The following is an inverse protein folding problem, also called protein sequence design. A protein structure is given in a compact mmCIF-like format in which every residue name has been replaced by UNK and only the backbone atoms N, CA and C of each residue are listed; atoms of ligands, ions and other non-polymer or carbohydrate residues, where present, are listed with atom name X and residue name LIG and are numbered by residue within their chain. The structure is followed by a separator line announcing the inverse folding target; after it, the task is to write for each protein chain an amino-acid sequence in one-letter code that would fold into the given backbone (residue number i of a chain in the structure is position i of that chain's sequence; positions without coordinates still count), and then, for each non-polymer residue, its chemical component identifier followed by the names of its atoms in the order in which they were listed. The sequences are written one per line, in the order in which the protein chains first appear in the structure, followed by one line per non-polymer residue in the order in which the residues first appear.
data_IF_786481878464
#
_entry.id   IF_786481878464
#
_cell.length_a   1.000
_cell.length_b   1.000
_cell.length_c   1.000
_cell.angle_alpha   90.00
_cell.angle_beta   90.00
_cell.angle_gamma   90.00
#
_symmetry.space_group_name_H-M   'P 1'
#
loop_
_entity.id
_entity.type
_entity.pdbx_description
1 polymer ?
#
# COMPACT_ATOMS: atom_id res chain seq x y z
N UNK A 1 -1.00 6.35 -3.78
CA UNK A 1 -1.20 6.25 -2.03
C UNK A 1 -0.10 5.50 -1.34
N UNK A 2 0.62 5.74 -0.22
CA UNK A 2 0.97 4.57 0.45
C UNK A 2 0.12 4.38 1.96
N UNK A 3 0.41 3.54 2.27
CA UNK A 3 -0.83 2.57 3.12
C UNK A 3 -0.67 3.44 4.68
N UNK A 4 0.51 4.32 4.97
CA UNK A 4 0.38 5.41 5.80
C UNK A 4 -0.79 6.88 5.52
N UNK A 5 -1.02 6.92 4.22
CA UNK A 5 -1.79 8.01 4.66
C UNK A 5 -3.15 7.93 4.90
N UNK A 6 -4.12 9.25 5.24
CA UNK A 6 -5.31 9.29 5.72
C UNK A 6 -6.00 8.81 5.29
N UNK A 7 -7.15 8.04 5.98
CA UNK A 7 -8.44 7.46 4.72
C UNK A 7 -9.48 8.52 4.75
N UNK A 8 -9.93 8.38 3.74
CA UNK A 8 -10.73 9.30 3.09
C UNK A 8 -12.27 9.11 3.53
N UNK A 9 -12.64 9.29 4.67
CA UNK A 9 -13.64 9.11 5.48
C UNK A 9 -14.82 9.97 4.72
N UNK A 10 -14.58 11.18 3.82
CA UNK A 10 -15.31 12.03 3.52
C UNK A 10 -16.08 11.35 2.05
N UNK A 11 -15.82 9.96 1.76
CA UNK A 11 -16.89 9.67 0.88
C UNK A 11 -18.15 9.06 1.29
N UNK A 12 -17.74 8.77 2.68
CA UNK A 12 -18.80 7.69 3.27
C UNK A 12 -19.76 8.93 4.14
N UNK A 13 -21.24 7.92 4.28
CA UNK A 13 -22.27 8.62 4.89
C UNK A 13 -21.78 9.56 6.39
N UNK A 14 -22.15 10.58 6.79
CA UNK A 14 -21.91 11.75 7.69
C UNK A 14 -21.88 10.55 9.36
N UNK A 15 -22.90 9.86 9.16
CA UNK A 15 -22.99 9.07 10.65
C UNK A 15 -21.79 8.08 10.76
N UNK A 16 -21.60 7.51 9.72
CA UNK A 16 -20.68 6.59 9.76
C UNK A 16 -19.09 7.27 9.61
N UNK A 17 -18.55 8.49 9.09
CA UNK A 17 -17.45 9.08 9.51
C UNK A 17 -17.42 9.43 10.89
N UNK A 18 -18.78 10.21 11.61
CA UNK A 18 -18.63 10.17 12.79
C UNK A 18 -18.45 8.79 13.84
N UNK A 19 -19.00 7.99 13.50
CA UNK A 19 -18.49 6.58 14.11
C UNK A 19 -17.10 6.04 14.30
N UNK A 20 -16.45 6.12 12.64
CA UNK A 20 -15.41 5.85 11.97
C UNK A 20 -14.39 6.66 13.23
N UNK A 21 -14.26 8.12 13.35
CA UNK A 21 -13.54 8.99 13.96
C UNK A 21 -13.93 8.79 15.83
N UNK A 22 -14.66 8.01 16.05
CA UNK A 22 -15.42 8.29 17.17
C UNK A 22 -14.48 6.56 17.72
N UNK A 23 -14.11 5.63 17.02
CA UNK A 23 -13.89 4.49 16.92
C UNK A 23 -12.06 4.74 17.15
N UNK A 24 -11.24 5.53 16.60
CA UNK A 24 -10.08 6.37 16.40
C UNK A 24 -9.65 7.64 17.56
N UNK A 25 -10.55 7.68 18.38
CA UNK A 25 -10.38 8.82 19.61
C UNK A 25 -10.16 10.23 18.78
N UNK A 26 -11.38 10.62 17.73
CA UNK A 26 -11.11 11.79 16.67
C UNK A 26 -9.98 11.93 15.99
N UNK A 27 -9.05 10.71 15.83
CA UNK A 27 -8.15 10.72 14.74
C UNK A 27 -8.97 10.44 13.42
N UNK A 28 -8.25 10.77 12.19
CA UNK A 28 -7.99 9.98 11.02
C UNK A 28 -7.13 9.06 10.87
N UNK A 29 -7.66 8.00 11.16
CA UNK A 29 -7.25 6.70 10.69
C UNK A 29 -6.72 6.61 9.43
N UNK A 30 -5.14 5.58 9.30
CA UNK A 30 -4.85 5.41 8.06
C UNK A 30 -5.68 4.38 7.53
N UNK A 31 -5.48 4.15 6.45
CA UNK A 31 -6.00 3.12 5.03
C UNK A 31 -5.92 1.58 5.71
N UNK A 32 -4.25 1.31 6.41
CA UNK A 32 -3.79 0.49 6.87
C UNK A 32 -4.70 -0.24 7.65
N UNK A 33 -4.80 0.85 9.01
CA UNK A 33 -5.60 1.19 10.61
C UNK A 33 -6.93 0.61 10.45
N UNK A 34 -7.62 0.88 9.57
CA UNK A 34 -9.05 0.67 8.76
C UNK A 34 -9.56 -0.80 8.60
N UNK A 35 -8.19 -1.36 7.43
CA UNK A 35 -7.89 -2.26 6.78
C UNK A 35 -7.84 -3.76 7.59
N UNK A 36 -7.34 -3.42 9.28
CA UNK A 36 -6.94 -4.31 10.26
C UNK A 36 -8.04 -4.73 10.89
N UNK A 37 -8.87 -3.69 11.32
CA UNK A 37 -10.26 -3.61 12.03
C UNK A 37 -10.89 -5.05 11.53
N UNK A 38 -12.01 -5.82 12.25
CA UNK A 38 -12.71 -7.00 11.67
C UNK A 38 -13.74 -6.73 11.06
N UNK A 39 -14.46 -7.33 10.32
CA UNK A 39 -15.92 -6.68 9.86
C UNK A 39 -17.18 -6.99 10.66
N UNK A 40 -16.77 -7.96 11.57
CA UNK A 40 -17.63 -8.33 12.94
C UNK A 40 -17.49 -6.73 13.86
N UNK A 41 -16.75 -6.14 14.31
CA UNK A 41 -16.21 -4.82 14.61
C UNK A 41 -17.13 -3.73 14.07
N UNK A 42 -16.49 -3.74 12.99
CA UNK A 42 -17.83 -2.42 12.13
C UNK A 42 -18.78 -2.76 12.07
N UNK A 43 -19.05 -3.70 12.33
CA UNK A 43 -20.95 -3.94 11.93
C UNK A 43 -21.38 -3.61 13.72
N UNK A 44 -20.71 -3.81 14.55
CA UNK A 44 -21.27 -3.16 15.48
C UNK A 44 -21.29 -1.71 15.90
N UNK A 45 -20.65 -1.06 15.10
CA UNK A 45 -20.73 0.63 15.07
C UNK A 45 -21.68 1.23 14.26
N UNK A 46 -22.33 2.20 15.17
CA UNK A 46 -23.63 2.73 14.52
C UNK A 46 -23.83 3.10 13.09
N UNK A 47 -24.72 2.98 11.98
CA UNK A 47 -24.66 3.09 10.89
C UNK A 47 -24.05 2.66 9.73
N UNK A 48 -23.12 1.27 10.38
CA UNK A 48 -22.55 0.39 9.61
C UNK A 48 -23.01 -0.99 9.39
N UNK A 49 -23.92 -0.64 8.37
CA UNK A 49 -24.52 -2.12 7.82
C UNK A 49 -23.43 -2.47 6.80
N UNK A 50 -23.96 -3.44 6.53
CA UNK A 50 -23.33 -4.72 5.51
C UNK A 50 -22.84 -3.94 4.28
N UNK A 51 -23.99 -3.15 3.76
CA UNK A 51 -23.54 -2.41 2.63
C UNK A 51 -22.60 -0.74 2.66
N UNK A 52 -22.49 -0.75 3.79
CA UNK A 52 -22.11 0.97 4.18
C UNK A 52 -20.14 -0.11 4.57
N UNK A 53 -20.49 -1.51 5.05
CA UNK A 53 -19.25 -2.30 5.32
C UNK A 53 -18.79 -2.35 3.78
N UNK A 54 -19.16 -2.86 3.19
CA UNK A 54 -18.65 -3.35 1.52
C UNK A 54 -18.29 -1.81 1.08
N UNK A 55 -18.46 -1.32 1.34
CA UNK A 55 -18.23 0.29 0.19
C UNK A 55 -17.36 0.37 1.17
N UNK A 56 -16.85 0.47 2.33
CA UNK A 56 -15.80 0.71 3.29
C UNK A 56 -14.66 -0.24 2.97
N UNK A 57 -15.10 -1.57 2.86
CA UNK A 57 -13.94 -2.36 2.05
C UNK A 57 -13.44 -2.46 0.74
N UNK A 58 -14.19 -1.25 -0.19
CA UNK A 58 -14.05 -1.07 -1.55
C UNK A 58 -12.95 -0.01 -1.76
N UNK A 59 -13.13 1.01 -1.16
CA UNK A 59 -12.33 2.16 -0.63
C UNK A 59 -11.10 1.96 0.22
N UNK A 60 -11.07 1.14 1.07
CA UNK A 60 -9.88 0.20 1.50
C UNK A 60 -8.76 -0.43 0.54
N UNK A 61 -9.66 -1.20 -0.14
CA UNK A 61 -9.13 -1.80 -1.32
C UNK A 61 -8.33 -0.99 -2.64
N UNK A 62 -8.89 -0.45 -3.06
CA UNK A 62 -8.69 1.01 -4.29
C UNK A 62 -7.31 1.84 -3.53
N UNK A 63 -7.65 1.74 -2.27
CA UNK A 63 -6.09 2.65 -1.48
C UNK A 63 -5.28 2.01 -1.22
N UNK A 64 -5.35 0.47 -0.61
CA UNK A 64 -4.25 -0.23 -0.33
C UNK A 64 -3.43 -0.81 -1.78
N UNK A 65 -4.15 -0.61 -2.69
CA UNK A 65 -3.73 -1.07 -4.29
C UNK A 65 -3.38 -2.69 -3.91
N UNK A 66 -4.62 -3.51 -4.42
CA UNK A 66 -4.45 -5.03 -4.28
C UNK A 66 -3.90 -5.64 -3.28
N UNK A 67 -4.03 -5.22 -2.15
CA UNK A 67 -3.97 -6.18 -0.97
C UNK A 67 -5.43 -6.86 -0.82
N UNK A 68 -5.15 -7.75 -1.42
CA UNK A 68 -6.59 -8.45 -1.41
C UNK A 68 -6.50 -9.69 0.15
N UNK A 69 -6.56 -9.30 1.36
CA UNK A 69 -6.78 -9.90 2.25
C UNK A 69 -7.90 -11.49 2.14
N UNK A 70 -8.61 -11.21 1.03
CA UNK A 70 -9.62 -12.39 0.94
C UNK A 70 -8.62 -13.62 0.08
N UNK A 71 -7.27 -13.39 -0.32
CA UNK A 71 -6.76 -14.22 -0.91
C UNK A 71 -6.13 -14.83 -0.42
N UNK A 72 -5.14 -14.17 0.48
CA UNK A 72 -4.15 -14.82 1.08
C UNK A 72 -4.64 -15.63 2.34
N UNK A 73 -6.32 -15.50 2.92
CA UNK A 73 -6.81 -16.53 3.63
C UNK A 73 -7.47 -17.71 2.98
N UNK A 74 -7.57 -17.60 1.77
CA UNK A 74 -7.91 -18.82 1.08
C UNK A 74 -6.53 -20.08 0.53
N UNK A 75 -5.54 -19.09 0.60
CA UNK A 75 -4.22 -19.88 0.86
C UNK A 75 -3.84 -20.74 1.85
N UNK A 76 -3.49 -22.10 1.12
CA UNK A 76 -2.65 -22.76 2.44
C UNK A 76 -1.31 -22.51 2.77
N UNK A 77 -0.92 -22.74 3.89
CA UNK A 77 0.63 -22.50 4.47
C UNK A 77 1.58 -22.82 3.18
N UNK A 78 1.82 -23.88 2.60
CA UNK A 78 2.24 -24.14 1.54
C UNK A 78 2.42 -23.10 0.14
N UNK A 79 1.01 -22.86 -0.13
CA UNK A 79 1.22 -21.84 -1.00
C UNK A 79 1.93 -20.04 -0.94
N UNK A 80 1.16 -19.86 0.72
CA UNK A 80 2.04 -18.45 1.19
C UNK A 80 3.29 -18.91 1.37
N UNK A 81 3.77 -19.86 1.41
CA UNK A 81 5.65 -20.04 1.40
C UNK A 81 6.03 -19.82 0.20
N UNK A 82 5.73 -20.54 -0.83
CA UNK A 82 5.84 -20.47 -1.94
C UNK A 82 5.71 -19.06 -2.78
N UNK A 83 4.89 -18.49 -2.45
CA UNK A 83 4.38 -17.34 -2.88
C UNK A 83 5.48 -16.06 -2.39
N UNK A 84 6.05 -16.09 -1.07
CA UNK A 84 6.68 -15.41 -0.34
C UNK A 84 8.46 -15.79 -0.66
N UNK A 85 8.60 -16.81 -0.99
CA UNK A 85 9.71 -16.99 -2.04
C UNK A 85 9.96 -16.39 -3.32
N UNK A 86 8.82 -16.92 -4.18
CA UNK A 86 8.76 -16.13 -5.54
C UNK A 86 9.08 -14.83 -5.18
N UNK A 87 8.49 -14.01 -4.60
CA UNK A 87 8.41 -12.31 -4.15
C UNK A 87 9.82 -12.08 -3.76
N UNK A 88 10.67 -12.93 -3.11
CA UNK A 88 11.91 -12.53 -2.62
C UNK A 88 12.92 -12.42 -3.55
N UNK A 89 12.90 -13.97 -4.40
CA UNK A 89 13.88 -13.73 -5.68
C UNK A 89 13.15 -12.74 -6.79
N UNK A 90 12.10 -11.94 -7.23
CA UNK A 90 11.86 -11.05 -8.23
C UNK A 90 12.26 -9.57 -6.70
N UNK A 91 12.21 -9.56 -6.09
CA UNK A 91 12.88 -8.55 -5.26
C UNK A 91 14.05 -8.45 -5.56
N UNK A 92 15.27 -9.58 -5.35
CA UNK A 92 16.53 -9.76 -6.14
C UNK A 92 16.72 -9.44 -7.26
N UNK A 93 16.03 -9.88 -8.15
CA UNK A 93 16.31 -9.86 -9.79
C UNK A 93 16.01 -7.92 -9.72
N UNK A 94 15.01 -7.36 -9.30
CA UNK A 94 14.96 -6.00 -9.57
C UNK A 94 16.08 -5.25 -8.30
N UNK A 95 16.89 -5.69 -7.58
CA UNK A 95 18.20 -4.81 -7.22
C UNK A 95 18.86 -5.26 -7.51
N UNK A 96 19.23 -6.68 -8.69
CA UNK A 96 20.64 -6.40 -9.77
C UNK A 96 20.57 -5.91 -10.56
N UNK A 97 18.82 -5.71 -11.46
CA UNK A 97 18.59 -4.58 -12.60
C UNK A 97 18.91 -2.92 -12.01
N UNK A 98 18.58 -3.04 -10.77
CA UNK A 98 18.70 -1.02 -10.25
C UNK A 98 20.36 -0.70 -10.38
N UNK A 99 21.25 -1.73 -9.65
CA UNK A 99 22.49 -1.87 -9.80
C UNK A 99 23.50 -1.74 -11.20
N UNK A 100 22.78 -2.40 -12.18
CA UNK A 100 23.38 -3.05 -13.70
C UNK A 100 23.24 -1.17 -14.04
N UNK A 101 21.72 -0.96 -13.69
CA UNK A 101 21.72 0.19 -14.64
C UNK A 101 22.38 1.66 -13.94
N UNK A 102 22.58 1.75 -12.51
CA UNK A 102 23.33 2.81 -11.78
C UNK A 102 25.02 2.41 -12.40
N UNK A 103 25.25 1.69 -12.76
CA UNK A 103 26.51 1.09 -12.67
C UNK A 103 26.84 1.50 -14.38
N UNK A 104 25.90 1.27 -15.07
CA UNK A 104 26.08 1.62 -16.61
C UNK A 104 26.08 3.15 -16.68
N UNK A 105 25.10 3.80 -15.92
CA UNK A 105 24.68 5.47 -15.71
C UNK A 105 26.02 6.10 -15.30
N UNK A 106 26.87 5.53 -14.35
CA UNK A 106 28.00 5.86 -13.89
C UNK A 106 29.03 6.25 -14.77
N UNK A 107 29.16 4.74 -15.54
CA UNK A 107 30.28 4.59 -16.78
C UNK A 107 30.06 5.68 -17.88
N UNK A 108 28.68 5.97 -18.47
CA UNK A 108 28.37 6.58 -19.10
C UNK A 108 28.67 8.10 -18.63
N UNK A 109 28.41 8.53 -17.52
CA UNK A 109 29.13 9.82 -16.73
C UNK A 109 30.60 10.01 -17.26
N UNK A 110 31.37 8.75 -16.70
CA UNK A 110 32.52 8.89 -16.49
C UNK A 110 32.90 9.50 -18.00
N UNK A 111 32.72 8.58 -18.49
CA UNK A 111 33.01 9.06 -20.02
C UNK A 111 32.63 9.98 -21.15
N UNK A 112 31.45 10.66 -20.66
CA UNK A 112 30.75 12.34 -20.91
C UNK A 112 31.98 13.31 -19.69
N UNK A 113 32.43 12.83 -18.77
CA UNK A 113 33.32 13.55 -18.40
C UNK A 113 34.96 13.40 -18.80
N UNK A 114 35.29 12.53 -18.98
CA UNK A 114 36.81 12.22 -20.24
C UNK A 114 36.58 12.72 -21.56
N UNK A 115 35.27 13.21 -21.86
CA UNK A 115 34.91 13.64 -23.23
C UNK A 115 35.05 15.10 -23.09
N UNK A 116 35.01 15.90 -21.81
CA UNK A 116 34.78 17.46 -21.61
C UNK A 116 33.08 18.06 -21.58
N UNK A 117 32.69 17.12 -21.70
CA UNK A 117 30.88 17.26 -21.88
C UNK A 117 30.26 17.85 -21.00
N UNK A 118 30.85 17.82 -20.13
CA UNK A 118 29.45 18.47 -18.44
C UNK A 118 30.75 19.20 -17.88
N UNK A 119 30.12 20.39 -17.77
CA UNK A 119 30.54 21.50 -16.99
C UNK A 119 29.77 21.95 -15.93
N UNK A 120 30.39 22.57 -14.86
CA UNK A 120 29.12 22.64 -13.93
C UNK A 120 28.40 23.69 -13.50
N UNK A 121 27.49 22.46 -12.90
CA UNK A 121 26.15 23.23 -12.59
C UNK A 121 26.67 24.28 -10.61
N UNK A 122 27.32 25.71 -10.65
CA UNK A 122 27.32 26.13 -9.96
C UNK A 122 25.93 25.86 -8.76
#
# INVERSE_FOLDING_TARGET
MQLDDPFPVEHLPRRVQESILDEFQGRHPTALEVARVPDAHWMRLPGIGPTTLARLRSLTEELCGQVQPSALTKLTVSQLLKRHDRLITRREQLQVKLRAISDQLRASKTELWMRGMTARAE
#
